data_IF_557794118021
#
_entry.id   IF_557794118021
#
_cell.length_a   1.000
_cell.length_b   1.000
_cell.length_c   1.000
_cell.angle_alpha   90.00
_cell.angle_beta   90.00
_cell.angle_gamma   90.00
#
_symmetry.space_group_name_H-M   'P 1'
#
loop_
_entity.id
_entity.type
_entity.pdbx_description
1 polymer ?
#
# COMPACT_ATOMS: atom_id res chain seq x y z
N UNK A 1 -21.14 7.26 -1.60
CA UNK A 1 -20.62 6.75 -0.52
C UNK A 1 -21.44 6.61 0.85
N UNK A 2 -22.27 5.48 0.59
CA UNK A 2 -23.22 5.49 2.06
C UNK A 2 -22.42 4.30 2.97
N UNK A 3 -22.07 5.09 3.98
CA UNK A 3 -20.64 4.55 5.10
C UNK A 3 -21.55 3.36 5.97
N UNK A 4 -22.39 2.36 6.23
CA UNK A 4 -23.26 2.21 7.34
C UNK A 4 -21.58 1.96 8.11
N UNK A 5 -21.68 2.84 8.80
CA UNK A 5 -20.30 1.96 9.95
C UNK A 5 -21.33 1.26 11.34
N UNK A 6 -21.32 0.31 11.28
CA UNK A 6 -21.91 -0.24 12.63
C UNK A 6 -20.26 -0.50 13.08
N UNK A 7 -20.99 -1.19 14.79
CA UNK A 7 -19.75 -0.56 15.93
C UNK A 7 -18.45 -0.39 15.39
N UNK A 8 -17.96 1.09 15.71
CA UNK A 8 -16.56 0.77 15.47
C UNK A 8 -15.37 0.11 15.91
N UNK A 9 -16.11 -0.58 16.96
CA UNK A 9 -15.04 -1.65 17.35
C UNK A 9 -14.70 -2.55 16.69
N UNK A 10 -15.51 -3.57 15.72
CA UNK A 10 -15.89 -4.14 14.25
C UNK A 10 -15.46 -3.70 13.25
N UNK A 11 -14.01 -3.57 13.03
CA UNK A 11 -13.15 -3.34 11.86
C UNK A 11 -13.46 -4.86 11.16
N UNK A 12 -14.36 -4.80 10.19
CA UNK A 12 -14.77 -5.67 9.41
C UNK A 12 -14.27 -5.09 8.03
N UNK A 13 -14.12 -6.01 6.50
CA UNK A 13 -14.47 -6.08 5.22
C UNK A 13 -15.56 -5.47 4.93
N UNK A 14 -15.68 -4.09 3.90
CA UNK A 14 -16.90 -4.17 3.47
C UNK A 14 -16.95 -4.32 2.17
N UNK A 15 -17.73 -5.28 2.09
CA UNK A 15 -17.95 -5.90 0.64
C UNK A 15 -18.22 -4.66 -0.61
N UNK A 16 -19.03 -3.77 -0.16
CA UNK A 16 -19.47 -2.56 -1.04
C UNK A 16 -18.29 -1.55 -1.45
N UNK A 17 -17.61 -2.07 -0.49
CA UNK A 17 -16.37 -0.79 -0.77
C UNK A 17 -15.06 -1.10 -1.67
N UNK A 18 -14.92 -2.22 -1.25
CA UNK A 18 -14.43 -3.26 -2.06
C UNK A 18 -14.41 -3.76 -3.24
N UNK A 19 -16.13 -3.97 -3.36
CA UNK A 19 -16.22 -3.65 -4.91
C UNK A 19 -15.94 -2.36 -5.70
N UNK A 20 -16.27 -1.42 -4.95
CA UNK A 20 -15.97 0.07 -5.65
C UNK A 20 -14.57 0.51 -5.40
N UNK A 21 -13.60 -0.30 -4.77
CA UNK A 21 -12.29 -0.13 -5.08
C UNK A 21 -11.71 -0.88 -6.20
N UNK A 22 -12.31 -1.83 -6.24
CA UNK A 22 -12.05 -2.92 -7.63
C UNK A 22 -12.87 -2.34 -9.17
N UNK A 23 -14.03 -2.13 -8.75
CA UNK A 23 -14.66 -1.40 -10.16
C UNK A 23 -13.70 -0.17 -10.62
N UNK A 24 -13.47 0.36 -9.32
CA UNK A 24 -12.49 1.94 -9.82
C UNK A 24 -11.14 1.65 -10.33
N UNK A 25 -10.61 0.67 -9.57
CA UNK A 25 -9.17 0.19 -10.34
C UNK A 25 -9.67 -0.42 -12.16
N UNK A 26 -10.50 -1.00 -12.24
CA UNK A 26 -11.40 -1.47 -13.66
C UNK A 26 -10.81 -0.59 -14.79
N UNK A 27 -11.81 0.91 -14.05
CA UNK A 27 -12.43 1.66 -14.43
C UNK A 27 -10.91 2.44 -15.02
N UNK A 28 -10.35 2.75 -14.16
CA UNK A 28 -8.82 3.26 -14.43
C UNK A 28 -7.64 2.82 -15.28
N UNK A 29 -7.76 1.25 -15.27
CA UNK A 29 -6.95 0.33 -15.86
C UNK A 29 -7.34 0.69 -17.56
N UNK A 30 -8.59 1.13 -17.70
CA UNK A 30 -9.40 0.81 -19.36
C UNK A 30 -8.98 2.53 -20.09
N UNK A 31 -8.80 2.83 -18.88
CA UNK A 31 -8.84 4.93 -19.69
C UNK A 31 -7.02 4.86 -19.55
N UNK A 32 -6.29 4.29 -18.90
CA UNK A 32 -4.91 4.54 -19.04
C UNK A 32 -4.58 4.24 -20.79
N UNK A 33 -5.04 3.13 -21.53
CA UNK A 33 -4.31 3.30 -22.90
C UNK A 33 -4.99 4.32 -23.90
N UNK A 34 -5.57 5.44 -23.26
CA UNK A 34 -6.22 6.50 -23.67
C UNK A 34 -5.53 8.03 -23.15
N UNK A 35 -5.03 7.76 -22.07
CA UNK A 35 -4.45 9.11 -21.58
C UNK A 35 -2.74 8.97 -21.97
N UNK A 36 -2.47 7.29 -22.47
CA UNK A 36 -1.28 7.06 -22.65
C UNK A 36 -0.74 7.84 -24.54
N UNK A 37 -2.28 7.90 -25.19
CA UNK A 37 -2.39 8.01 -26.51
C UNK A 37 -2.62 9.58 -26.88
N UNK A 38 -2.86 10.40 -25.39
CA UNK A 38 -2.99 11.64 -25.73
C UNK A 38 -1.73 12.77 -25.17
N UNK A 39 -1.02 11.92 -24.24
CA UNK A 39 0.25 12.35 -23.13
C UNK A 39 1.19 11.77 -23.88
N UNK A 40 1.76 12.07 -25.68
CA UNK A 40 2.87 11.91 -25.80
C UNK A 40 4.41 12.00 -25.35
N UNK A 41 5.44 10.92 -25.23
CA UNK A 41 6.58 11.25 -24.68
C UNK A 41 6.41 11.25 -23.39
N UNK A 42 5.30 10.51 -22.44
CA UNK A 42 4.92 10.08 -20.90
C UNK A 42 4.97 8.58 -21.24
N UNK A 43 5.68 7.90 -19.90
CA UNK A 43 5.51 6.45 -20.04
C UNK A 43 4.28 6.60 -18.67
N UNK A 44 2.66 5.80 -18.96
CA UNK A 44 2.27 6.12 -18.21
C UNK A 44 1.99 4.24 -17.73
N UNK A 45 2.14 3.45 -16.74
CA UNK A 45 1.98 2.49 -16.02
C UNK A 45 1.23 2.57 -14.41
N UNK A 46 0.06 1.26 -14.68
CA UNK A 46 -0.58 1.27 -13.44
C UNK A 46 0.24 0.79 -12.58
N UNK A 47 -0.05 0.82 -10.75
CA UNK A 47 0.58 0.66 -9.97
C UNK A 47 -0.51 -0.18 -8.75
N UNK A 48 -1.03 -1.87 -9.06
CA UNK A 48 -1.72 -2.37 -8.44
C UNK A 48 -1.39 -2.18 -6.92
N UNK A 49 -2.03 -1.08 -5.81
CA UNK A 49 -1.34 -1.16 -4.66
C UNK A 49 -2.87 -2.22 -3.85
N UNK A 50 -3.97 -2.30 -4.37
CA UNK A 50 -4.85 -3.07 -4.00
C UNK A 50 -4.51 -4.61 -3.60
N UNK A 51 -3.96 -5.61 -4.42
CA UNK A 51 -3.46 -6.57 -4.10
C UNK A 51 -3.14 -7.17 -3.36
N UNK A 52 -1.73 -6.48 -3.23
CA UNK A 52 -0.39 -6.50 -2.40
C UNK A 52 -1.37 -6.10 -0.83
N UNK A 53 -1.83 -5.21 -0.92
CA UNK A 53 -2.68 -5.03 0.43
C UNK A 53 -3.43 -6.14 1.08
N UNK A 54 -4.45 -6.25 0.18
CA UNK A 54 -5.50 -7.45 0.65
C UNK A 54 -4.90 -8.71 0.63
N UNK A 55 -3.80 -8.97 0.04
CA UNK A 55 -3.00 -10.18 -0.09
C UNK A 55 -2.23 -9.83 2.07
N UNK A 56 -2.26 -8.78 2.37
CA UNK A 56 -1.47 -9.11 3.96
C UNK A 56 -2.25 -8.72 4.75
N UNK A 57 -3.60 -8.45 4.34
CA UNK A 57 -4.99 -8.81 5.20
C UNK A 57 -5.67 -10.29 5.41
N UNK A 58 -5.50 -11.01 4.18
CA UNK A 58 -6.52 -12.09 3.91
C UNK A 58 -5.04 -13.43 4.04
N UNK A 59 -3.86 -13.31 4.57
CA UNK A 59 -2.81 -14.08 3.81
C UNK A 59 -1.61 -13.62 5.38
N UNK A 60 -2.14 -13.08 6.57
CA UNK A 60 -1.50 -12.57 7.34
C UNK A 60 0.00 -12.98 7.68
N UNK A 61 -0.73 -14.34 7.96
CA UNK A 61 0.61 -15.59 8.96
C UNK A 61 1.52 -16.00 7.83
N UNK A 62 1.42 -15.36 6.28
CA UNK A 62 2.70 -15.36 5.36
C UNK A 62 3.61 -14.22 5.39
N UNK A 63 3.17 -13.29 6.50
CA UNK A 63 3.89 -12.30 5.96
C UNK A 63 4.35 -11.51 7.81
N UNK A 64 4.55 -12.64 8.39
CA UNK A 64 4.41 -12.30 10.11
C UNK A 64 3.57 -11.37 10.57
N UNK A 65 2.62 -11.13 10.51
CA UNK A 65 1.56 -10.21 10.60
C UNK A 65 0.53 -11.04 11.71
N UNK A 66 0.37 -10.43 12.68
CA UNK A 66 -0.58 -11.05 13.89
C UNK A 66 -2.13 -9.93 13.48
N UNK A 67 -1.97 -8.47 13.48
CA UNK A 67 -2.83 -7.44 13.67
C UNK A 67 -3.67 -6.81 12.52
N UNK A 68 -4.48 -7.56 12.13
CA UNK A 68 -5.02 -7.02 10.80
C UNK A 68 -6.36 -5.90 10.88
N UNK A 69 -6.86 -6.26 12.11
CA UNK A 69 -8.07 -5.11 12.11
C UNK A 69 -8.39 -3.99 12.94
N UNK A 70 -6.73 -3.20 13.51
CA UNK A 70 -6.53 -2.33 14.30
C UNK A 70 -5.23 -1.87 13.85
N UNK A 71 -5.42 -0.24 14.05
CA UNK A 71 -4.11 0.33 14.11
C UNK A 71 -3.14 0.11 15.26
N UNK A 72 -1.75 -0.01 15.34
CA UNK A 72 -0.96 0.45 16.23
C UNK A 72 -0.85 1.65 16.83
N UNK A 73 -1.68 2.48 16.73
CA UNK A 73 -1.52 4.07 17.45
C UNK A 73 -3.06 3.77 18.04
N UNK A 74 -2.52 4.34 18.94
CA UNK A 74 -3.69 4.34 20.11
C UNK A 74 -4.44 3.37 20.25
N UNK A 75 -6.23 3.16 20.20
CA UNK A 75 -7.13 2.51 20.60
C UNK A 75 -6.80 1.91 19.24
N UNK A 76 -6.78 2.16 17.87
CA UNK A 76 -6.55 1.50 16.50
C UNK A 76 -7.64 1.49 15.81
N UNK A 77 -9.28 2.30 16.41
CA UNK A 77 -9.88 2.03 15.96
C UNK A 77 -10.32 3.52 15.12
N UNK A 78 -10.11 4.41 15.83
CA UNK A 78 -10.13 6.11 14.91
C UNK A 78 -9.13 7.17 14.90
N UNK A 79 -8.27 6.54 15.71
CA UNK A 79 -6.79 6.98 15.41
C UNK A 79 -6.09 7.44 14.40
N UNK A 80 -6.22 8.80 13.89
CA UNK A 80 -5.33 8.63 12.37
C UNK A 80 -5.00 10.25 12.05
N UNK A 81 -4.20 10.83 11.31
CA UNK A 81 -3.46 12.65 11.31
C UNK A 81 -3.41 12.81 12.32
N UNK A 82 -3.77 13.76 13.26
CA UNK A 82 -3.28 14.37 14.56
C UNK A 82 -3.62 13.66 15.78
N UNK A 83 -5.29 12.83 15.84
CA UNK A 83 -4.79 12.07 16.84
C UNK A 83 -4.02 10.82 16.64
N UNK A 84 -3.10 10.54 16.11
CA UNK A 84 -2.32 9.72 16.27
C UNK A 84 -1.10 10.17 16.01
N UNK A 85 -0.13 10.71 17.13
CA UNK A 85 0.98 11.91 17.69
C UNK A 85 1.75 10.92 18.25
N UNK A 86 2.80 12.08 18.61
CA UNK A 86 3.83 11.91 19.70
C UNK A 86 3.27 11.20 21.13
N UNK A 87 2.08 11.74 21.55
CA UNK A 87 1.73 11.72 23.29
C UNK A 87 1.07 10.09 22.95
N UNK A 88 0.23 10.01 21.98
CA UNK A 88 -0.88 8.82 21.46
C UNK A 88 0.64 7.63 21.90
N UNK A 89 -0.16 6.64 22.53
CA UNK A 89 0.62 5.25 23.00
C UNK A 89 0.40 4.52 21.91
N UNK A 90 1.48 3.68 21.44
CA UNK A 90 1.46 2.92 20.39
C UNK A 90 1.79 1.27 20.71
N UNK A 91 1.37 0.22 20.33
CA UNK A 91 2.27 -0.98 20.65
C UNK A 91 3.89 -1.02 20.48
N UNK A 92 4.79 -1.69 21.05
CA UNK A 92 6.14 -2.30 20.91
C UNK A 92 6.72 -2.48 19.98
N UNK A 93 5.75 -3.27 18.49
CA UNK A 93 6.06 -4.01 17.76
C UNK A 93 5.04 -3.60 16.68
N UNK A 94 5.63 -2.12 15.69
CA UNK A 94 4.40 -1.27 14.54
C UNK A 94 4.45 -3.02 13.76
N UNK A 95 5.30 -3.64 13.35
CA UNK A 95 5.34 -4.66 12.36
C UNK A 95 4.45 -5.97 12.07
N UNK A 96 3.81 -5.72 13.56
CA UNK A 96 3.10 -6.99 14.05
C UNK A 96 1.69 -6.52 13.05
N UNK A 97 1.60 -5.51 12.62
CA UNK A 97 0.28 -4.87 12.46
C UNK A 97 0.16 -4.50 10.78
N UNK A 98 -0.86 -4.63 10.79
CA UNK A 98 -1.55 -4.24 8.99
C UNK A 98 -1.35 -2.89 9.01
N UNK A 99 -1.84 -2.10 9.81
CA UNK A 99 -2.65 -0.39 9.75
C UNK A 99 -1.31 0.13 10.83
N UNK A 100 -0.50 1.46 10.47
CA UNK A 100 -0.14 2.23 11.90
C UNK A 100 -1.44 2.82 12.40
N UNK A 101 -2.33 3.35 11.85
CA UNK A 101 -3.54 4.04 12.21
C UNK A 101 -4.78 3.48 11.82
N UNK A 102 -6.13 4.39 11.88
CA UNK A 102 -7.27 3.62 11.50
C UNK A 102 -7.56 3.13 9.81
N UNK A 103 -6.13 3.80 9.21
CA UNK A 103 -6.38 4.10 7.79
C UNK A 103 -4.90 3.88 7.02
N UNK A 104 -3.41 4.03 7.54
CA UNK A 104 -2.53 4.17 6.70
C UNK A 104 -1.97 2.92 7.29
N UNK A 105 -1.09 2.44 6.48
CA UNK A 105 -0.37 1.08 7.02
C UNK A 105 1.05 1.21 7.40
N UNK A 106 1.48 0.50 8.04
CA UNK A 106 2.46 0.62 8.63
C UNK A 106 3.66 0.84 7.79
N UNK A 107 4.90 0.99 8.19
CA UNK A 107 6.24 0.64 7.64
C UNK A 107 6.65 -0.88 7.20
N UNK A 108 6.48 -2.02 7.34
CA UNK A 108 6.50 -3.19 7.30
C UNK A 108 5.57 -3.75 6.23
N UNK A 109 4.06 -2.95 6.16
CA UNK A 109 3.08 -2.90 4.97
C UNK A 109 3.53 -2.32 3.70
N UNK A 110 4.50 -1.30 4.30
CA UNK A 110 4.21 -0.40 3.11
C UNK A 110 5.96 -1.13 2.61
N UNK A 111 6.63 -1.53 2.73
CA UNK A 111 8.19 -2.35 2.36
C UNK A 111 7.62 -3.95 1.37
N UNK A 112 6.30 -4.37 1.86
CA UNK A 112 5.72 -5.36 1.42
C UNK A 112 4.88 -5.06 -0.26
N UNK A 113 4.41 -3.82 0.09
CA UNK A 113 3.48 -3.32 -1.38
C UNK A 113 4.71 -2.62 -1.96
N UNK A 114 5.88 -2.02 -1.60
CA UNK A 114 6.91 -1.78 -2.14
C UNK A 114 7.59 -2.98 -3.28
N UNK A 115 7.93 -3.52 -2.47
CA UNK A 115 8.72 -4.37 -3.10
C UNK A 115 7.79 -5.72 -4.15
N UNK A 116 6.73 -5.48 -4.24
CA UNK A 116 5.55 -6.37 -4.95
C UNK A 116 5.16 -5.36 -6.15
N UNK A 117 5.18 -3.93 -5.96
CA UNK A 117 5.48 -3.22 -7.30
C UNK A 117 6.49 -2.81 -8.10
N UNK A 118 7.25 -2.58 -7.33
CA UNK A 118 8.65 -2.69 -7.82
C UNK A 118 9.24 -4.28 -8.74
N UNK A 119 8.73 -5.69 -8.26
CA UNK A 119 8.76 -6.63 -9.53
C UNK A 119 7.93 -6.33 -10.22
N UNK A 120 6.21 -5.77 -10.08
CA UNK A 120 5.60 -6.22 -11.34
C UNK A 120 5.78 -4.61 -11.95
N UNK A 121 5.90 -3.50 -11.66
CA UNK A 121 6.16 -2.14 -12.97
C UNK A 121 7.63 -1.81 -12.61
N UNK A 122 8.51 -2.66 -11.85
CA UNK A 122 9.83 -1.47 -12.58
C UNK A 122 10.55 -1.98 -13.37
N UNK A 123 10.16 -3.50 -14.08
CA UNK A 123 10.61 -3.29 -15.89
C UNK A 123 9.63 -2.31 -16.68
N UNK A 124 8.62 -2.44 -16.70
CA UNK A 124 7.45 -1.72 -17.21
C UNK A 124 7.96 -0.03 -17.41
N UNK A 125 8.63 0.43 -16.14
CA UNK A 125 8.87 1.42 -16.29
C UNK A 125 10.47 1.94 -16.53
N UNK A 126 11.50 0.78 -16.47
CA UNK A 126 12.73 0.54 -16.66
C UNK A 126 13.19 -0.14 -18.17
N UNK A 127 12.40 -0.53 -18.45
CA UNK A 127 12.20 -1.25 -19.95
C UNK A 127 12.67 -0.27 -21.18
N UNK A 128 13.14 1.19 -21.19
CA UNK A 128 13.48 2.04 -22.09
C UNK A 128 14.82 1.40 -22.71
N UNK A 129 14.96 0.68 -24.48
CA UNK A 129 16.47 0.48 -24.64
C UNK A 129 17.00 1.15 -25.20
N UNK A 130 16.63 2.61 -24.57
CA UNK A 130 17.24 3.99 -25.36
C UNK A 130 18.01 4.05 -23.94
N UNK A 131 17.90 3.98 -22.94
CA UNK A 131 18.68 4.55 -21.82
C UNK A 131 19.67 3.22 -20.84
N UNK A 132 20.09 2.34 -21.64
CA UNK A 132 21.25 1.30 -21.40
C UNK A 132 22.53 1.75 -21.71
N UNK A 133 22.58 3.21 -21.81
CA UNK A 133 23.82 4.11 -21.77
C UNK A 133 24.32 3.75 -20.19
N UNK A 134 25.20 2.64 -20.05
CA UNK A 134 25.83 2.49 -18.96
C UNK A 134 25.74 3.54 -17.17
N UNK A 135 24.60 2.65 -16.71
CA UNK A 135 24.65 2.79 -15.10
C UNK A 135 25.14 1.46 -14.61
N UNK A 136 25.87 1.39 -13.54
CA UNK A 136 25.96 0.18 -12.91
C UNK A 136 25.16 0.03 -12.06
N UNK A 137 25.07 -1.76 -11.99
CA UNK A 137 23.92 -2.21 -10.45
C UNK A 137 24.10 -1.59 -9.42
N UNK A 138 22.82 -0.98 -8.84
CA UNK A 138 22.68 0.14 -7.38
C UNK A 138 23.30 -1.03 -6.66
N UNK A 139 24.18 -0.88 -6.47
CA UNK A 139 24.78 -1.55 -4.83
C UNK A 139 23.40 -1.52 -3.26
N UNK A 140 23.91 -2.16 -2.92
CA UNK A 140 22.83 -2.42 -1.53
C UNK A 140 23.47 -1.23 -0.90
N UNK A 141 21.89 -0.63 -0.62
CA UNK A 141 22.07 0.56 0.36
C UNK A 141 22.67 -0.22 1.56
N UNK A 142 23.66 -0.44 1.84
CA UNK A 142 23.53 -0.93 3.94
C UNK A 142 23.44 0.35 4.83
N UNK A 143 22.35 0.98 5.31
CA UNK A 143 22.18 1.63 6.43
C UNK A 143 23.50 1.20 7.49
N UNK A 144 24.63 1.66 7.32
CA UNK A 144 25.26 1.63 9.21
C UNK A 144 25.35 2.63 10.23
N UNK A 145 24.16 1.84 11.22
CA UNK A 145 23.92 3.37 12.12
C UNK A 145 25.12 3.32 12.84
N UNK A 146 25.70 4.37 13.39
CA UNK A 146 26.37 5.06 14.12
C UNK A 146 25.68 5.24 15.18
#
# INVERSE_FOLDING_TARGET
>A
MTAKFKNPKERTCLDDQNSDAELYNLKLQKLLPHIQASLTGSRIVYADIYKPLMDLISHPQRHDIEVIDRGCCGTGYFETGGLCNWITPTYKNASEFVFWDSVHPTESSYQYIYAYLMREIGPKLMNDENLLGDQPLLGSCTYTLH
#
